data_IF_948777887952
#
_entry.id   IF_948777887952
#
_cell.length_a   1.000
_cell.length_b   1.000
_cell.length_c   1.000
_cell.angle_alpha   90.00
_cell.angle_beta   90.00
_cell.angle_gamma   90.00
#
_symmetry.space_group_name_H-M   'P 1'
#
loop_
_entity.id
_entity.type
_entity.pdbx_description
1 polymer ?
#
# COMPACT_ATOMS: atom_id res chain seq x y z
N UNK A 1 3.71 -50.98 42.43
CA UNK A 1 4.36 -49.42 42.77
C UNK A 1 5.64 -49.13 41.75
N UNK A 2 5.22 -47.94 40.72
CA UNK A 2 6.26 -47.84 39.72
C UNK A 2 6.45 -46.17 40.13
N UNK A 3 7.90 -46.03 40.36
CA UNK A 3 8.15 -44.79 40.55
C UNK A 3 8.20 -43.94 39.35
N UNK A 4 7.44 -42.70 38.97
CA UNK A 4 7.96 -41.95 37.99
C UNK A 4 8.33 -41.15 38.27
N UNK A 5 9.90 -41.12 37.26
CA UNK A 5 11.33 -40.09 37.47
C UNK A 5 10.69 -38.76 37.55
N UNK A 6 11.79 -38.13 38.47
CA UNK A 6 11.28 -36.77 39.08
C UNK A 6 11.82 -35.80 37.85
N UNK A 7 12.57 -35.86 37.31
CA UNK A 7 12.53 -35.15 35.36
C UNK A 7 11.31 -34.36 35.01
N UNK A 8 10.22 -34.90 35.00
CA UNK A 8 9.08 -34.44 34.55
C UNK A 8 8.55 -32.93 35.54
N UNK A 9 9.16 -32.73 36.41
CA UNK A 9 9.02 -31.88 37.62
C UNK A 9 9.34 -30.43 37.00
N UNK A 10 10.94 -30.25 36.27
CA UNK A 10 11.22 -29.43 35.98
C UNK A 10 10.94 -28.65 34.79
N UNK A 11 10.31 -29.01 33.95
CA UNK A 11 9.65 -28.50 33.06
C UNK A 11 8.29 -27.61 33.23
N UNK A 12 7.47 -27.60 34.81
CA UNK A 12 6.81 -26.85 34.90
C UNK A 12 6.62 -25.67 35.74
N UNK A 13 8.33 -25.25 36.17
CA UNK A 13 8.43 -24.29 37.27
C UNK A 13 8.94 -23.25 36.11
N UNK A 14 9.20 -23.18 34.86
CA UNK A 14 10.01 -22.53 34.14
C UNK A 14 9.07 -21.20 33.85
N UNK A 15 7.66 -21.11 33.85
CA UNK A 15 7.28 -19.73 33.21
C UNK A 15 7.13 -18.94 34.83
N UNK A 16 8.40 -18.47 34.11
CA UNK A 16 8.43 -16.81 34.43
C UNK A 16 7.37 -16.03 33.88
N UNK A 17 6.42 -15.94 34.95
CA UNK A 17 5.49 -14.90 34.89
C UNK A 17 6.14 -13.50 34.37
N UNK A 18 6.63 -13.34 32.58
CA UNK A 18 6.64 -12.10 31.96
C UNK A 18 5.50 -11.33 32.82
N UNK A 19 5.33 -10.10 33.48
CA UNK A 19 4.77 -9.14 33.21
C UNK A 19 3.85 -9.01 32.38
N UNK A 20 3.18 -9.38 31.38
CA UNK A 20 2.06 -9.01 30.27
C UNK A 20 1.46 -8.00 31.09
N UNK A 21 2.01 -6.62 31.30
CA UNK A 21 1.49 -5.32 30.86
C UNK A 21 1.44 -5.16 29.65
N UNK A 22 0.65 -4.98 28.37
CA UNK A 22 0.31 -5.11 27.53
C UNK A 22 0.29 -3.95 27.20
N UNK A 23 1.75 -3.71 27.02
CA UNK A 23 2.68 -2.34 26.01
C UNK A 23 1.39 -2.10 25.06
N UNK A 24 0.93 -1.29 24.98
CA UNK A 24 0.30 -0.12 23.87
C UNK A 24 1.06 -0.20 23.06
N UNK A 25 1.43 -0.79 21.42
CA UNK A 25 3.03 -0.13 21.08
C UNK A 25 2.28 1.30 20.96
N UNK A 26 3.30 2.27 20.91
CA UNK A 26 3.01 3.76 20.96
C UNK A 26 2.44 4.15 20.06
N UNK A 27 1.33 4.76 19.61
CA UNK A 27 0.64 5.31 18.80
C UNK A 27 1.58 5.90 17.75
N UNK A 28 1.35 5.35 16.18
CA UNK A 28 2.32 6.23 15.00
C UNK A 28 2.25 7.57 15.43
N UNK A 29 3.37 7.82 15.07
CA UNK A 29 3.26 9.83 15.16
C UNK A 29 3.71 10.44 13.79
N UNK A 30 2.03 11.36 13.62
CA UNK A 30 2.49 11.31 12.30
C UNK A 30 3.71 12.75 11.37
N UNK A 31 4.21 12.21 10.18
CA UNK A 31 5.34 13.26 9.73
C UNK A 31 4.80 14.30 9.14
N UNK A 32 3.50 14.17 8.43
CA UNK A 32 2.84 15.21 7.50
C UNK A 32 1.24 14.39 6.99
N UNK A 33 0.64 14.82 6.66
CA UNK A 33 -0.50 14.74 5.37
C UNK A 33 -0.74 15.56 4.43
N UNK A 34 -1.20 14.43 3.26
CA UNK A 34 -1.21 15.51 1.54
C UNK A 34 -3.08 15.05 1.46
N UNK A 35 -3.41 16.07 1.01
CA UNK A 35 -4.64 16.01 0.49
C UNK A 35 -5.03 15.32 -0.82
N UNK A 36 -6.38 14.81 -1.30
CA UNK A 36 -6.61 14.46 -2.60
C UNK A 36 -6.78 15.31 -3.50
N UNK A 37 -6.60 16.79 -3.26
CA UNK A 37 -6.60 17.92 -3.89
C UNK A 37 -4.85 17.73 -4.54
N UNK A 38 -5.00 17.68 -5.65
CA UNK A 38 -3.18 17.79 -6.44
C UNK A 38 -2.84 19.32 -5.92
N UNK A 39 -3.62 19.85 -6.62
CA UNK A 39 -3.28 21.75 -6.09
C UNK A 39 -2.42 22.08 -4.96
N UNK A 40 -3.45 21.72 -3.68
CA UNK A 40 -3.63 21.40 -2.44
C UNK A 40 -1.76 20.63 -1.93
N UNK A 41 -1.71 19.29 -2.26
CA UNK A 41 -0.74 18.55 -2.38
C UNK A 41 0.62 19.21 -2.75
N UNK A 42 0.34 19.55 -4.27
CA UNK A 42 1.59 19.98 -4.96
C UNK A 42 2.23 21.33 -3.89
N UNK A 43 1.14 22.49 -3.59
CA UNK A 43 1.60 23.43 -2.70
C UNK A 43 2.32 23.15 -1.22
N UNK A 44 1.76 21.92 -0.71
CA UNK A 44 2.18 21.34 0.33
C UNK A 44 3.77 20.46 0.06
N UNK A 45 4.11 20.56 -0.75
CA UNK A 45 5.44 19.43 -1.09
C UNK A 45 5.28 17.82 -1.35
N UNK A 46 3.98 17.37 -1.28
CA UNK A 46 3.79 16.33 -1.79
C UNK A 46 4.25 15.87 -2.85
N UNK A 47 4.46 14.14 -2.94
CA UNK A 47 4.93 13.65 -4.15
C UNK A 47 3.79 12.91 -4.87
N UNK A 48 3.65 12.67 -6.10
CA UNK A 48 2.66 11.31 -5.89
C UNK A 48 3.14 10.52 -6.27
N UNK A 49 2.47 9.11 -5.60
CA UNK A 49 2.77 8.22 -5.96
C UNK A 49 1.41 7.52 -6.90
N UNK A 50 2.02 6.75 -8.36
CA UNK A 50 0.48 6.81 -9.29
C UNK A 50 0.34 5.68 -9.08
N UNK A 51 1.14 4.33 -8.57
CA UNK A 51 1.14 3.11 -8.65
C UNK A 51 -0.12 3.25 -7.07
N UNK A 52 0.19 3.75 -5.88
CA UNK A 52 -0.83 3.82 -5.25
C UNK A 52 -2.23 4.60 -5.11
N UNK A 53 -2.05 5.25 -6.43
CA UNK A 53 -2.98 6.84 -6.73
C UNK A 53 -2.90 7.56 -6.14
N UNK A 54 -2.21 7.84 -4.96
CA UNK A 54 -2.03 9.21 -3.93
C UNK A 54 -1.05 9.96 -4.13
N UNK A 55 -1.55 11.24 -3.50
CA UNK A 55 -0.27 11.96 -2.79
C UNK A 55 0.11 11.93 -1.11
N UNK A 56 1.21 11.93 -1.77
CA UNK A 56 2.08 11.85 -0.07
C UNK A 56 3.37 12.21 0.35
N UNK A 57 3.41 12.36 1.22
CA UNK A 57 4.62 12.96 1.94
C UNK A 57 5.78 12.75 1.90
N UNK A 58 6.85 13.30 1.34
CA UNK A 58 8.13 12.81 0.48
C UNK A 58 8.75 11.70 1.48
N UNK A 59 8.57 11.98 2.87
CA UNK A 59 9.45 10.56 3.74
C UNK A 59 8.82 9.47 3.82
N UNK A 60 7.71 9.28 3.37
CA UNK A 60 7.12 7.60 3.03
C UNK A 60 6.86 7.09 1.48
N UNK A 61 7.61 8.00 0.76
CA UNK A 61 7.98 7.68 -1.22
C UNK A 61 8.59 7.22 -0.89
N UNK A 62 9.31 5.59 -1.63
CA UNK A 62 9.67 5.25 -2.18
C UNK A 62 10.44 4.93 -3.40
N UNK A 63 10.97 6.27 -4.07
CA UNK A 63 11.18 6.43 -5.35
C UNK A 63 11.85 5.25 -5.92
N UNK A 64 13.01 4.69 -5.76
CA UNK A 64 13.03 3.64 -6.50
C UNK A 64 12.15 2.24 -6.71
N UNK A 65 11.47 2.01 -5.73
CA UNK A 65 10.46 0.99 -5.78
C UNK A 65 8.81 1.51 -7.20
N UNK A 66 8.63 2.43 -7.15
CA UNK A 66 7.83 3.08 -7.47
C UNK A 66 8.19 2.93 -8.77
N UNK A 67 9.57 4.27 -9.78
CA UNK A 67 10.27 3.73 -10.54
C UNK A 67 10.04 2.45 -11.20
N UNK A 68 10.36 1.37 -10.09
CA UNK A 68 10.25 0.08 -10.71
C UNK A 68 8.89 -0.51 -10.79
N UNK A 69 8.01 0.22 -10.52
CA UNK A 69 6.79 -0.29 -11.01
C UNK A 69 6.11 0.36 -12.03
N UNK A 70 6.34 1.38 -12.21
CA UNK A 70 6.42 2.49 -13.36
C UNK A 70 7.37 1.48 -14.79
N UNK A 71 8.43 1.24 -14.52
CA UNK A 71 8.54 0.21 -15.45
C UNK A 71 8.33 -0.63 -16.02
N UNK A 72 7.10 -1.87 -14.61
CA UNK A 72 6.20 -2.68 -14.88
C UNK A 72 5.35 -2.84 -16.01
N UNK A 73 4.42 -1.17 -15.58
CA UNK A 73 4.08 -0.56 -16.31
C UNK A 73 4.26 0.32 -18.01
N UNK A 74 5.21 0.46 -18.41
CA UNK A 74 5.50 0.63 -19.30
C UNK A 74 6.22 -0.68 -20.27
N UNK A 75 6.74 -1.31 -19.60
CA UNK A 75 7.32 -2.84 -20.10
C UNK A 75 6.02 -3.05 -20.65
N UNK A 76 4.80 -3.42 -20.11
CA UNK A 76 3.65 -4.00 -20.33
C UNK A 76 2.70 -2.96 -21.42
N UNK A 77 3.26 -2.28 -21.53
CA UNK A 77 2.59 -0.87 -22.31
C UNK A 77 1.27 -0.39 -22.21
N UNK A 78 1.18 -0.31 -20.76
CA UNK A 78 -0.26 0.28 -20.10
C UNK A 78 -0.41 0.80 -20.62
N UNK A 79 -1.88 0.98 -21.20
CA UNK A 79 -2.48 2.00 -21.63
C UNK A 79 -3.31 2.35 -20.65
N UNK A 80 -4.05 4.14 -20.85
CA UNK A 80 -5.02 4.69 -19.99
C UNK A 80 -5.89 5.66 -20.62
N UNK A 81 -7.01 6.07 -20.41
CA UNK A 81 -8.08 6.29 -20.72
C UNK A 81 -9.02 7.94 -20.15
N UNK A 82 -9.39 8.86 -20.59
CA UNK A 82 -10.44 9.76 -19.92
C UNK A 82 -11.32 8.91 -19.70
N UNK A 83 -12.02 8.38 -20.34
CA UNK A 83 -13.39 8.05 -20.48
C UNK A 83 -13.30 6.67 -20.76
N UNK A 84 -14.56 5.38 -19.45
CA UNK A 84 -14.37 4.15 -19.51
C UNK A 84 -14.56 3.74 -21.26
N UNK A 85 -15.27 4.60 -21.87
CA UNK A 85 -14.88 3.94 -23.84
C UNK A 85 -14.01 3.83 -24.18
N UNK A 86 -13.01 4.73 -23.99
CA UNK A 86 -11.57 4.49 -24.18
C UNK A 86 -11.55 5.34 -25.59
N UNK A 87 -11.99 6.42 -25.90
CA UNK A 87 -12.00 6.95 -27.02
C UNK A 87 -10.77 8.22 -26.74
N UNK A 88 -10.40 8.61 -26.16
CA UNK A 88 -9.27 9.18 -25.50
C UNK A 88 -8.47 8.72 -24.82
N UNK A 89 -6.88 8.64 -25.51
CA UNK A 89 -5.97 7.96 -24.65
C UNK A 89 -5.59 9.29 -23.75
N UNK A 90 -4.78 8.80 -22.57
CA UNK A 90 -4.08 9.32 -21.17
C UNK A 90 -2.60 9.37 -21.53
N UNK A 91 -2.16 10.05 -21.79
CA UNK A 91 -0.46 9.71 -22.71
C UNK A 91 0.05 8.99 -20.59
N UNK A 92 0.92 8.33 -20.45
CA UNK A 92 1.39 7.81 -19.35
C UNK A 92 2.30 9.20 -18.45
N UNK A 93 3.05 9.82 -19.36
CA UNK A 93 3.29 10.54 -18.43
C UNK A 93 2.19 12.15 -18.27
N UNK A 94 1.16 11.94 -18.30
CA UNK A 94 0.39 12.73 -17.82
C UNK A 94 -0.39 12.12 -16.89
N UNK A 95 -0.90 10.89 -17.13
CA UNK A 95 -1.66 9.75 -15.78
C UNK A 95 -0.46 9.64 -14.61
N UNK A 96 0.79 9.90 -15.14
CA UNK A 96 1.93 9.22 -13.69
C UNK A 96 1.76 10.76 -12.92
N UNK A 97 1.75 11.94 -13.46
CA UNK A 97 1.08 13.41 -12.55
C UNK A 97 0.85 13.08 -11.93
N UNK A 98 -0.63 12.77 -11.93
CA UNK A 98 -1.83 12.74 -10.32
C UNK A 98 -2.67 14.00 -10.85
N UNK A 99 -2.61 14.62 -12.05
CA UNK A 99 -3.04 16.03 -11.79
C UNK A 99 -4.05 15.43 -12.95
N UNK A 100 -4.98 14.62 -12.71
CA UNK A 100 -6.35 14.39 -13.16
C UNK A 100 -7.41 14.14 -12.15
N UNK A 101 -8.43 13.81 -13.04
CA UNK A 101 -9.62 13.09 -11.97
C UNK A 101 -9.48 11.87 -11.94
N UNK A 102 -10.93 11.00 -12.47
CA UNK A 102 -10.47 9.79 -12.79
C UNK A 102 -10.15 9.29 -14.01
N UNK A 103 -9.67 8.50 -14.50
CA UNK A 103 -8.95 8.00 -15.70
C UNK A 103 -9.02 6.07 -15.32
N UNK A 104 -9.03 5.49 -16.39
CA UNK A 104 -9.26 4.27 -17.07
C UNK A 104 -8.39 3.65 -17.67
N UNK A 105 -8.15 1.83 -16.93
CA UNK A 105 -6.71 1.39 -17.35
C UNK A 105 -7.42 -0.28 -17.31
N UNK A 106 -6.55 -0.75 -17.96
CA UNK A 106 -6.91 -2.33 -17.72
C UNK A 106 -6.57 -2.99 -16.98
N UNK A 107 -7.25 -3.82 -16.07
CA UNK A 107 -7.48 -4.40 -14.81
C UNK A 107 -6.44 -5.12 -13.58
N UNK A 108 -5.13 -5.46 -14.75
CA UNK A 108 -3.88 -5.89 -13.94
C UNK A 108 -3.28 -4.36 -13.07
N UNK A 109 -3.74 -3.46 -13.60
CA UNK A 109 -3.07 -2.26 -13.22
C UNK A 109 -3.96 -2.72 -11.56
N UNK A 110 -4.72 -2.68 -11.14
CA UNK A 110 -5.00 -3.17 -9.83
C UNK A 110 -4.35 -4.33 -9.37
N UNK A 111 -4.35 -5.32 -9.65
CA UNK A 111 -3.51 -6.14 -9.21
C UNK A 111 -2.07 -5.78 -8.70
N UNK A 112 -1.76 -4.66 -9.67
CA UNK A 112 -0.03 -4.00 -9.69
C UNK A 112 -0.45 -3.09 -8.28
N UNK A 113 -1.18 -2.52 -7.92
CA UNK A 113 -1.83 -1.95 -6.87
C UNK A 113 -1.22 -2.81 -5.67
N UNK A 114 -2.43 -3.39 -5.65
CA UNK A 114 -2.40 -4.24 -4.49
C UNK A 114 -1.48 -5.10 -4.34
N UNK A 115 -0.08 -5.51 -5.01
CA UNK A 115 0.98 -5.96 -4.99
C UNK A 115 1.79 -5.38 -4.62
N UNK A 116 1.82 -3.56 -5.08
CA UNK A 116 2.78 -2.89 -4.34
C UNK A 116 3.17 -2.29 -3.38
N UNK A 117 1.12 -2.24 -2.85
CA UNK A 117 1.05 -2.07 -1.10
C UNK A 117 1.85 -3.64 -0.06
N UNK A 118 1.46 -4.47 -0.96
CA UNK A 118 2.34 -5.79 0.17
C UNK A 118 4.24 -4.97 0.11
N UNK A 119 4.84 -5.06 -1.20
CA UNK A 119 5.90 -4.70 -1.01
C UNK A 119 6.35 -3.31 -0.22
N UNK A 120 5.34 -2.45 -0.47
CA UNK A 120 5.65 -0.91 0.40
C UNK A 120 5.63 -1.66 2.14
N UNK A 121 4.56 -2.43 2.53
CA UNK A 121 4.33 -2.66 3.98
C UNK A 121 5.80 -4.09 4.09
N UNK A 122 5.80 -4.81 3.40
CA UNK A 122 7.88 -5.55 3.65
C UNK A 122 8.28 -4.88 3.45
N UNK A 123 8.69 -3.88 2.87
CA UNK A 123 9.95 -3.10 2.56
C UNK A 123 9.93 -2.54 4.14
N UNK A 124 8.82 -1.32 4.57
CA UNK A 124 8.93 -1.10 5.91
C UNK A 124 8.99 -1.74 6.57
N UNK A 125 8.34 -3.11 6.94
CA UNK A 125 9.34 -4.04 8.22
C UNK A 125 10.29 -4.34 8.80
N UNK A 126 11.42 -3.65 7.28
CA UNK A 126 12.75 -4.02 7.66
C UNK A 126 13.25 -3.29 8.51
N UNK A 127 12.38 -1.93 8.81
CA UNK A 127 13.48 -0.30 10.09
C UNK A 127 12.19 -1.09 10.92
N UNK A 128 13.58 -0.14 12.13
CA UNK A 128 12.58 0.62 13.01
C UNK A 128 13.63 2.06 13.39
N UNK A 129 12.74 2.70 13.97
CA UNK A 129 11.31 2.42 13.75
C UNK A 129 10.75 2.55 11.99
N UNK A 130 9.50 1.69 12.05
CA UNK A 130 9.08 1.83 10.58
C UNK A 130 8.26 3.26 10.06
N UNK A 131 8.25 3.47 9.14
CA UNK A 131 8.15 4.34 7.79
C UNK A 131 6.98 3.97 7.38
N UNK A 132 5.60 4.50 7.17
CA UNK A 132 4.89 3.98 6.31
C UNK A 132 3.79 4.90 6.16
N UNK A 133 3.32 4.85 4.66
CA UNK A 133 1.71 5.85 4.98
C UNK A 133 0.35 5.38 5.92
N UNK A 134 -0.62 5.89 6.32
CA UNK A 134 -1.64 5.47 6.66
C UNK A 134 -2.45 4.60 5.65
N UNK A 135 -2.82 4.74 4.01
CA UNK A 135 -3.31 3.87 3.47
C UNK A 135 -2.90 2.59 3.39
N UNK A 136 -1.81 1.96 3.56
CA UNK A 136 -0.78 1.08 3.23
C UNK A 136 -0.93 0.30 4.81
N UNK A 137 -1.10 1.58 6.27
CA UNK A 137 -1.44 0.69 6.81
C UNK A 137 -2.52 0.45 7.80
N UNK A 138 -3.61 0.83 6.94
CA UNK A 138 -5.48 0.68 6.96
C UNK A 138 -5.65 -0.83 7.26
N UNK A 139 -6.20 -1.34 7.71
CA UNK A 139 -6.70 -2.70 7.40
C UNK A 139 -7.62 -3.14 6.41
N UNK A 140 -8.23 -2.50 6.39
CA UNK A 140 -9.63 -3.15 5.24
C UNK A 140 -8.65 -2.73 4.08
N UNK A 141 -8.03 -1.84 3.75
CA UNK A 141 -7.84 -1.87 2.48
C UNK A 141 -6.34 -2.92 2.32
N UNK A 142 -5.95 -3.08 3.39
CA UNK A 142 -4.57 -4.42 3.25
C UNK A 142 -5.90 -5.68 2.82
N UNK A 143 -6.57 -5.64 4.01
CA UNK A 143 -7.45 -7.19 3.11
C UNK A 143 -8.23 -6.85 2.02
N UNK A 144 -8.64 -6.01 1.59
CA UNK A 144 -8.57 -6.10 0.45
C UNK A 144 -7.57 -6.44 -0.80
N UNK A 145 -6.39 -5.77 -0.68
CA UNK A 145 -5.45 -6.01 -1.53
C UNK A 145 -5.17 -7.72 -1.35
N UNK A 146 -5.16 -8.04 -0.46
CA UNK A 146 -5.06 -9.59 -0.20
C UNK A 146 -6.37 -10.45 -0.92
N UNK A 147 -7.20 -10.24 -0.42
CA UNK A 147 -8.53 -11.12 -0.96
C UNK A 147 -8.28 -10.92 -2.38
N UNK A 148 -8.15 -9.65 -3.24
CA UNK A 148 -8.11 -8.84 -4.73
C UNK A 148 -6.84 -10.24 -5.11
N UNK A 149 -6.31 -9.65 -4.73
CA UNK A 149 -4.82 -10.69 -5.35
C UNK A 149 -4.87 -12.30 -5.30
N UNK A 150 -5.72 -12.63 -3.57
CA UNK A 150 -5.41 -14.34 -3.42
C UNK A 150 -6.84 -15.00 -4.20
N UNK A 151 -7.70 -14.27 -4.82
CA UNK A 151 -8.91 -15.12 -4.95
C UNK A 151 -9.10 -14.08 -6.48
N UNK A 152 -8.39 -14.29 -7.81
CA UNK A 152 -8.43 -13.80 -8.89
C UNK A 152 -9.57 -13.79 -10.13
N UNK A 153 -10.78 -13.20 -10.58
CA UNK A 153 -11.42 -13.49 -11.37
C UNK A 153 -10.27 -13.22 -12.71
N UNK A 154 -10.35 -13.98 -13.56
CA UNK A 154 -10.19 -13.70 -15.10
C UNK A 154 -10.76 -12.56 -16.10
N UNK A 155 -12.05 -12.11 -15.90
CA UNK A 155 -12.32 -10.73 -16.37
C UNK A 155 -11.71 -9.64 -15.51
N UNK A 156 -11.15 -9.35 -14.31
CA UNK A 156 -10.97 -8.10 -13.41
C UNK A 156 -9.73 -8.11 -14.30
N UNK A 157 -8.87 -9.36 -14.56
CA UNK A 157 -7.38 -8.85 -15.56
C UNK A 157 -8.01 -8.75 -16.99
N UNK A 158 -8.31 -9.43 -17.24
CA UNK A 158 -8.53 -9.29 -19.26
C UNK A 158 -9.06 -7.87 -19.47
N UNK A 159 -10.73 -7.60 -18.25
CA UNK A 159 -11.40 -6.36 -19.17
C UNK A 159 -10.35 -4.45 -18.89
N UNK A 160 -10.22 -4.17 -20.17
CA UNK A 160 -9.13 -3.18 -20.60
C UNK A 160 -9.74 -1.71 -19.95
N UNK A 161 -10.69 -1.73 -19.08
CA UNK A 161 -11.42 -0.50 -18.61
C UNK A 161 -12.05 -0.46 -17.08
N UNK A 162 -11.41 -1.46 -16.68
CA UNK A 162 -12.57 -1.96 -15.11
C UNK A 162 -11.72 -1.20 -14.03
N UNK A 163 -10.27 -0.89 -14.62
CA UNK A 163 -9.80 -0.12 -12.91
C UNK A 163 -9.89 1.01 -13.20
N UNK A 164 -10.30 1.89 -12.18
CA UNK A 164 -10.48 3.11 -12.15
C UNK A 164 -9.38 3.45 -11.85
N UNK A 165 -8.27 5.10 -12.06
CA UNK A 165 -7.53 5.12 -11.17
C UNK A 165 -7.77 6.92 -11.03
N UNK A 166 -7.58 7.08 -9.49
CA UNK A 166 -8.45 8.77 -9.11
C UNK A 166 -7.66 8.96 -7.66
N UNK A 167 -7.22 9.96 -7.17
CA UNK A 167 -6.69 10.18 -6.02
C UNK A 167 -7.36 9.24 -4.82
N UNK A 168 -6.66 8.83 -4.02
CA UNK A 168 -7.14 8.59 -2.82
C UNK A 168 -7.89 9.77 -2.23
N UNK A 169 -9.60 9.46 -1.86
CA UNK A 169 -10.32 10.34 -1.87
C UNK A 169 -10.13 10.49 -0.25
N UNK A 170 -9.54 10.66 0.78
CA UNK A 170 -9.21 10.55 2.08
C UNK A 170 -7.23 11.33 2.28
N UNK A 171 -7.33 12.29 3.11
CA UNK A 171 -5.78 12.34 3.55
C UNK A 171 -5.00 11.35 3.67
N UNK A 172 -3.73 11.27 3.08
CA UNK A 172 -2.96 10.46 3.48
C UNK A 172 -2.08 11.20 4.65
N UNK A 173 -1.89 10.43 5.27
CA UNK A 173 -0.74 10.62 6.74
C UNK A 173 0.60 9.23 6.36
N UNK A 174 2.17 10.22 6.83
CA UNK A 174 3.00 9.79 6.71
C UNK A 174 2.75 8.95 8.26
N UNK A 175 3.33 8.19 8.46
CA UNK A 175 3.49 7.97 10.09
C UNK A 175 4.99 6.85 10.59
N UNK A 176 5.37 7.26 11.38
CA UNK A 176 6.55 7.18 12.01
C UNK A 176 6.47 6.13 13.31
N UNK A 177 6.94 5.18 13.47
CA UNK A 177 6.10 4.15 14.66
C UNK A 177 6.11 2.93 14.42
#
# INVERSE_FOLDING_TARGET
MALIPAAVVIFYLGRATHDMTPGYPPEPVSLGKCSPDWKVSKARGCVYDFVLSTWMHPRCFNEDMHERYLGYMKWRNTTFWYERERINEVPFDVAAKGEHGEIFTDGTVHHMHCSYVWDRITYASHFNPRVLDSLCRDPKHVEHCILYNGIPQSWEIDLPNITRVYNEPHEVDCLIG
#
